data_IF_770114075076
#
_entry.id   IF_770114075076
#
_cell.length_a   1.000
_cell.length_b   1.000
_cell.length_c   1.000
_cell.angle_alpha   90.00
_cell.angle_beta   90.00
_cell.angle_gamma   90.00
#
_symmetry.space_group_name_H-M   'P 1'
#
loop_
_entity.id
_entity.type
_entity.pdbx_description
1 polymer ?
#
# COMPACT_ATOMS: atom_id res chain seq x y z
N UNK A 1 -10.34 -36.54 10.06
CA UNK A 1 -10.08 -35.89 9.10
C UNK A 1 -9.98 -34.37 8.86
N UNK A 2 -10.56 -33.57 9.73
CA UNK A 2 -10.27 -32.25 10.01
C UNK A 2 -9.05 -31.77 10.58
N UNK A 3 -8.44 -32.23 11.34
CA UNK A 3 -7.46 -32.20 12.11
C UNK A 3 -5.97 -32.09 11.14
N UNK A 4 -5.76 -33.49 10.22
CA UNK A 4 -4.90 -33.31 9.30
C UNK A 4 -4.64 -32.18 8.58
N UNK A 5 -6.38 -31.87 7.92
CA UNK A 5 -6.43 -30.20 7.26
C UNK A 5 -5.40 -28.96 7.41
N UNK A 6 -5.64 -28.78 9.04
CA UNK A 6 -4.97 -27.93 10.26
C UNK A 6 -3.70 -28.24 10.14
N UNK A 7 -2.74 -29.49 9.95
CA UNK A 7 -1.51 -29.66 10.01
C UNK A 7 -1.39 -29.39 8.97
N UNK A 8 -1.51 -29.58 7.86
CA UNK A 8 -1.04 -29.59 6.55
C UNK A 8 -1.03 -28.01 6.33
N UNK A 9 -1.76 -27.00 6.61
CA UNK A 9 -2.54 -25.49 6.33
C UNK A 9 -0.88 -24.77 6.94
N UNK A 10 -1.09 -25.15 8.81
CA UNK A 10 0.01 -24.67 9.37
C UNK A 10 1.81 -25.51 8.96
N UNK A 11 2.07 -26.96 8.43
CA UNK A 11 2.89 -26.55 7.91
C UNK A 11 3.52 -26.32 6.13
N UNK A 12 2.04 -26.15 5.83
CA UNK A 12 1.99 -24.83 4.53
C UNK A 12 2.77 -23.96 4.60
N UNK A 13 2.41 -22.98 5.44
CA UNK A 13 2.93 -22.18 5.81
C UNK A 13 4.07 -21.74 5.86
N UNK A 14 4.17 -23.04 7.08
CA UNK A 14 5.90 -22.94 7.58
C UNK A 14 6.77 -23.21 6.17
N UNK A 15 6.73 -24.07 5.55
CA UNK A 15 7.76 -24.27 4.14
C UNK A 15 7.37 -23.04 3.28
N UNK A 16 6.25 -22.31 2.91
CA UNK A 16 6.56 -21.01 2.26
C UNK A 16 7.36 -20.04 2.91
N UNK A 17 7.30 -19.63 4.36
CA UNK A 17 8.32 -19.01 5.09
C UNK A 17 9.45 -19.43 5.23
N UNK A 18 10.19 -21.00 4.86
CA UNK A 18 11.04 -21.19 5.15
C UNK A 18 12.04 -22.37 4.45
N UNK A 19 11.66 -21.92 2.74
CA UNK A 19 12.11 -22.46 1.48
C UNK A 19 13.56 -23.48 1.87
N UNK A 20 14.80 -22.31 2.52
CA UNK A 20 15.57 -22.88 2.79
C UNK A 20 15.71 -24.74 3.55
N UNK A 21 14.61 -24.55 4.28
CA UNK A 21 14.67 -25.80 5.29
C UNK A 21 14.02 -26.59 4.09
N UNK A 22 13.09 -26.65 3.43
CA UNK A 22 12.69 -27.33 2.83
C UNK A 22 13.41 -28.02 1.40
N UNK A 23 14.78 -27.52 0.77
CA UNK A 23 15.70 -27.75 -0.03
C UNK A 23 16.44 -28.49 0.56
N UNK A 24 17.09 -27.89 2.33
CA UNK A 24 17.78 -28.67 3.11
C UNK A 24 17.16 -30.85 3.37
N UNK A 25 15.96 -30.34 3.44
CA UNK A 25 15.50 -31.60 3.68
C UNK A 25 15.34 -32.47 2.60
N UNK A 26 15.05 -31.90 1.22
CA UNK A 26 15.40 -32.75 -0.42
C UNK A 26 17.28 -33.21 -0.51
N UNK A 27 17.76 -32.33 -0.16
CA UNK A 27 19.46 -32.50 -0.01
C UNK A 27 19.33 -33.75 1.20
N UNK A 28 19.41 -33.30 1.90
CA UNK A 28 20.01 -34.83 3.20
C UNK A 28 18.92 -36.01 3.14
N UNK A 29 17.85 -35.95 2.67
CA UNK A 29 16.79 -37.09 1.90
C UNK A 29 17.96 -38.05 0.85
N UNK A 30 17.98 -37.14 -0.16
CA UNK A 30 19.15 -37.79 -1.07
C UNK A 30 20.57 -38.58 -0.69
N UNK A 31 21.19 -37.36 0.26
CA UNK A 31 22.55 -37.92 0.48
C UNK A 31 22.35 -39.16 1.98
N UNK A 32 21.25 -39.41 2.39
CA UNK A 32 20.74 -40.68 2.98
C UNK A 32 20.56 -41.76 2.05
N UNK A 33 20.17 -41.78 1.43
CA UNK A 33 19.43 -42.63 0.13
C UNK A 33 20.80 -42.70 -0.58
N UNK A 34 21.72 -41.83 -0.80
CA UNK A 34 23.12 -42.70 -1.46
C UNK A 34 24.29 -43.31 -0.74
N UNK A 35 24.32 -42.46 0.93
CA UNK A 35 24.62 -43.53 1.76
C UNK A 35 24.29 -44.80 1.80
N UNK A 36 22.94 -44.96 1.92
CA UNK A 36 22.34 -46.51 2.15
C UNK A 36 22.56 -47.46 0.77
N UNK A 37 23.01 -47.15 -0.42
CA UNK A 37 22.85 -47.54 -1.45
C UNK A 37 24.73 -48.26 -1.82
N UNK A 38 25.23 -47.22 -1.31
CA UNK A 38 26.63 -47.55 -0.93
C UNK A 38 27.16 -48.57 0.07
N UNK A 39 26.66 -48.53 1.39
CA UNK A 39 26.58 -49.24 2.31
C UNK A 39 26.26 -50.99 1.59
N UNK A 40 24.94 -50.88 1.03
CA UNK A 40 24.41 -52.10 0.26
C UNK A 40 25.69 -52.53 -0.62
N UNK A 41 26.03 -51.46 -1.75
CA UNK A 41 26.59 -51.86 -2.33
C UNK A 41 28.56 -52.53 -1.87
N UNK A 42 29.06 -51.93 -1.03
CA UNK A 42 30.09 -52.59 -0.54
C UNK A 42 29.85 -53.96 0.13
N UNK A 43 28.84 -54.18 1.02
CA UNK A 43 28.62 -55.45 1.56
C UNK A 43 28.46 -56.25 0.60
N UNK A 44 27.71 -55.80 -1.09
CA UNK A 44 27.61 -57.22 -2.00
C UNK A 44 28.56 -57.36 -3.32
N UNK A 45 29.87 -56.16 -2.99
CA UNK A 45 31.23 -56.91 -3.84
C UNK A 45 32.39 -56.81 -2.78
N UNK A 46 32.67 -57.48 -2.43
CA UNK A 46 33.73 -57.72 -1.25
C UNK A 46 34.51 -58.19 -2.38
N UNK A 47 34.89 -57.97 -3.31
CA UNK A 47 36.48 -58.26 -3.97
C UNK A 47 36.46 -57.43 -5.57
N UNK A 48 35.87 -56.68 -5.85
CA UNK A 48 35.88 -56.13 -6.90
C UNK A 48 36.29 -54.38 -6.74
N UNK A 49 37.88 -53.83 -6.15
CA UNK A 49 37.87 -52.76 -5.38
C UNK A 49 37.59 -51.35 -6.57
N UNK A 50 38.26 -52.28 -8.25
CA UNK A 50 38.34 -50.98 -8.83
C UNK A 50 37.42 -50.01 -10.00
N UNK A 51 35.99 -51.13 -9.34
CA UNK A 51 34.75 -50.14 -10.45
C UNK A 51 34.26 -49.80 -9.34
N UNK A 52 34.42 -49.53 -8.09
CA UNK A 52 33.83 -48.99 -6.89
C UNK A 52 33.79 -47.49 -7.03
N UNK A 53 34.83 -47.28 -7.66
CA UNK A 53 35.74 -45.32 -7.58
C UNK A 53 35.02 -44.38 -8.76
N UNK A 54 35.08 -45.31 -10.19
CA UNK A 54 33.89 -44.65 -11.32
C UNK A 54 32.87 -44.74 -11.13
N UNK A 55 31.66 -45.72 -10.02
CA UNK A 55 30.50 -45.33 -10.14
C UNK A 55 30.33 -44.38 -8.76
N UNK A 56 31.01 -43.96 -8.03
CA UNK A 56 30.94 -43.01 -6.60
C UNK A 56 31.22 -41.87 -7.12
N UNK A 57 32.16 -41.55 -8.81
CA UNK A 57 31.94 -40.04 -9.26
C UNK A 57 31.18 -39.87 -9.97
N UNK A 58 30.22 -40.96 -10.86
CA UNK A 58 28.86 -40.86 -11.47
C UNK A 58 27.64 -40.42 -10.96
N UNK A 59 27.93 -41.18 -9.01
CA UNK A 59 26.53 -40.74 -8.33
C UNK A 59 26.90 -39.62 -7.87
N UNK A 60 28.16 -38.81 -8.24
CA UNK A 60 27.64 -37.78 -7.01
C UNK A 60 28.16 -36.46 -7.96
N UNK A 61 27.78 -36.63 -9.07
CA UNK A 61 27.82 -35.21 -10.16
C UNK A 61 26.22 -34.72 -10.38
N UNK A 62 25.45 -35.58 -9.71
CA UNK A 62 24.23 -34.52 -9.43
C UNK A 62 23.97 -33.93 -8.32
N UNK A 63 25.17 -33.71 -7.48
CA UNK A 63 25.07 -33.15 -5.85
C UNK A 63 25.22 -31.44 -6.22
N UNK A 64 26.38 -31.11 -7.36
CA UNK A 64 26.01 -29.44 -6.98
C UNK A 64 25.18 -29.32 -7.94
N UNK A 65 25.04 -30.00 -8.74
CA UNK A 65 23.06 -29.75 -9.81
C UNK A 65 22.49 -29.80 -8.58
N UNK A 66 21.97 -30.45 -7.51
CA UNK A 66 21.10 -30.45 -6.71
C UNK A 66 21.12 -28.29 -5.98
N UNK A 67 22.44 -28.91 -5.10
CA UNK A 67 22.49 -27.31 -4.94
C UNK A 67 22.47 -26.17 -5.01
N UNK A 68 22.70 -26.09 -6.44
CA UNK A 68 22.32 -25.19 -7.15
C UNK A 68 21.10 -24.97 -7.23
N UNK A 69 19.91 -25.60 -7.91
CA UNK A 69 18.55 -25.73 -8.29
C UNK A 69 17.97 -25.42 -6.54
N UNK A 70 18.63 -25.93 -5.64
CA UNK A 70 18.09 -25.32 -4.36
C UNK A 70 18.23 -23.50 -4.37
N UNK A 71 19.04 -23.32 -4.60
CA UNK A 71 19.81 -21.97 -4.42
C UNK A 71 18.82 -20.92 -5.40
N UNK A 72 18.83 -21.60 -6.53
CA UNK A 72 18.12 -20.68 -7.59
C UNK A 72 16.61 -21.22 -7.19
N UNK A 73 15.97 -22.14 -6.76
CA UNK A 73 14.62 -21.76 -5.69
C UNK A 73 14.53 -20.78 -4.62
N UNK A 74 15.19 -21.00 -3.97
CA UNK A 74 15.24 -19.92 -2.65
C UNK A 74 15.15 -18.61 -3.21
N UNK A 75 15.72 -17.93 -4.29
CA UNK A 75 16.19 -16.68 -5.07
C UNK A 75 15.01 -16.45 -5.79
N UNK A 76 14.20 -16.94 -6.48
CA UNK A 76 12.93 -17.03 -7.28
C UNK A 76 11.63 -16.82 -5.96
N UNK A 77 12.13 -17.55 -5.00
CA UNK A 77 10.83 -17.39 -3.48
C UNK A 77 10.64 -15.92 -3.25
N UNK A 78 12.20 -15.51 -2.61
CA UNK A 78 12.76 -14.62 -1.99
C UNK A 78 12.12 -13.03 -3.27
N UNK A 79 12.14 -13.57 -4.33
CA UNK A 79 11.88 -12.44 -5.68
C UNK A 79 10.28 -12.21 -5.22
N UNK A 80 9.80 -13.34 -5.78
CA UNK A 80 8.26 -13.38 -5.72
C UNK A 80 7.35 -12.60 -4.48
N UNK A 81 7.88 -13.27 -3.55
CA UNK A 81 7.94 -12.45 -1.92
C UNK A 81 8.19 -10.88 -1.69
N UNK A 82 9.14 -10.15 -2.26
CA UNK A 82 9.42 -8.72 -2.05
C UNK A 82 8.40 -8.81 -3.28
N UNK A 83 7.96 -8.88 -4.56
CA UNK A 83 7.17 -8.39 -5.46
C UNK A 83 6.19 -8.56 -4.89
N UNK A 84 5.47 -9.13 -4.14
CA UNK A 84 4.22 -9.24 -3.32
C UNK A 84 4.07 -8.28 -2.51
N UNK A 85 4.78 -8.35 -1.69
CA UNK A 85 5.31 -7.53 -0.27
C UNK A 85 5.27 -5.53 -1.20
N UNK A 86 5.73 -5.26 -2.01
CA UNK A 86 5.67 -4.09 -2.88
C UNK A 86 4.36 -3.66 -3.62
N UNK A 87 3.90 -4.87 -3.91
CA UNK A 87 2.59 -4.65 -4.81
C UNK A 87 1.46 -4.12 -3.55
N UNK A 88 1.44 -5.24 -2.35
CA UNK A 88 0.66 -5.05 -1.38
C UNK A 88 0.65 -3.70 -0.77
N UNK A 89 2.02 -3.38 -0.38
CA UNK A 89 2.65 -1.81 0.17
C UNK A 89 1.54 -0.70 -0.36
N UNK A 90 2.22 -0.95 -2.07
CA UNK A 90 1.42 0.04 -3.26
C UNK A 90 -0.25 0.13 -3.43
N UNK A 91 -0.90 -1.10 -3.30
CA UNK A 91 -2.12 -0.97 -3.23
C UNK A 91 -2.70 -0.26 -2.00
N UNK A 92 -2.54 -0.38 -0.70
CA UNK A 92 -2.44 -0.12 0.33
C UNK A 92 -2.38 1.62 0.56
N UNK A 93 -1.38 1.80 -0.22
CA UNK A 93 -1.15 3.55 -0.23
C UNK A 93 -2.47 3.63 -1.46
N UNK A 94 -2.46 3.16 -2.46
CA UNK A 94 -3.26 4.02 -3.87
C UNK A 94 -4.72 3.81 -2.79
N UNK A 95 -5.10 3.00 -1.97
CA UNK A 95 -6.38 3.05 -1.40
C UNK A 95 -6.28 4.11 -0.61
N UNK A 96 -5.52 4.41 0.15
CA UNK A 96 -5.42 5.70 1.44
C UNK A 96 -5.29 6.62 0.70
N UNK A 97 -5.12 7.14 -0.75
CA UNK A 97 -5.00 8.50 -1.89
C UNK A 97 -6.09 8.14 -2.19
N UNK A 98 -6.90 7.05 -2.38
CA UNK A 98 -8.44 7.18 -3.18
C UNK A 98 -9.26 7.95 -2.05
N UNK A 99 -9.33 7.16 -0.75
CA UNK A 99 -9.70 7.90 0.07
C UNK A 99 -9.42 9.35 0.53
N UNK A 100 -8.55 9.72 0.84
CA UNK A 100 -8.31 11.32 1.02
C UNK A 100 -8.81 12.38 -0.43
N UNK A 101 -8.65 11.34 -1.68
CA UNK A 101 -9.06 12.41 -2.66
C UNK A 101 -10.55 12.64 -2.55
N UNK A 102 -10.93 11.42 -2.19
CA UNK A 102 -12.73 11.22 -1.98
C UNK A 102 -13.12 12.06 -0.97
N UNK A 103 -11.89 12.65 0.09
CA UNK A 103 -12.79 13.64 1.43
C UNK A 103 -12.70 14.80 0.36
N UNK A 104 -11.64 15.23 -0.10
CA UNK A 104 -11.11 16.56 -0.36
C UNK A 104 -12.42 16.50 -1.22
N UNK A 105 -12.67 15.84 -2.09
CA UNK A 105 -13.96 16.37 -3.21
C UNK A 105 -14.89 16.22 -2.16
N UNK A 106 -15.26 15.38 -1.20
CA UNK A 106 -16.75 15.99 -0.70
C UNK A 106 -16.44 17.22 0.12
N UNK A 107 -15.40 17.70 0.54
CA UNK A 107 -15.27 19.30 1.42
C UNK A 107 -15.86 19.80 0.60
N UNK A 108 -14.93 19.60 -0.42
CA UNK A 108 -15.22 20.92 -1.88
C UNK A 108 -16.71 20.61 -2.33
N UNK A 109 -17.71 20.15 -2.40
CA UNK A 109 -18.74 19.68 -2.77
C UNK A 109 -19.43 20.71 -1.74
N UNK A 110 -19.71 20.29 -0.59
CA UNK A 110 -19.82 20.80 0.59
C UNK A 110 -19.94 22.20 0.93
N UNK A 111 -18.22 22.79 0.87
CA UNK A 111 -18.27 23.88 0.97
C UNK A 111 -19.04 25.02 -0.52
N UNK A 112 -18.99 24.68 -1.70
CA UNK A 112 -19.39 25.36 -2.86
C UNK A 112 -21.40 25.05 -2.22
N UNK A 113 -21.88 23.88 -1.94
CA UNK A 113 -22.92 23.82 -1.39
C UNK A 113 -23.33 24.82 -0.82
N UNK A 114 -22.60 24.89 0.29
CA UNK A 114 -23.15 26.02 1.73
C UNK A 114 -22.90 27.46 1.14
N UNK A 115 -22.08 27.72 0.27
CA UNK A 115 -21.40 29.32 -0.43
C UNK A 115 -23.09 29.57 -0.99
N UNK A 116 -23.07 28.23 -2.32
CA UNK A 116 -24.39 28.65 -2.51
C UNK A 116 -25.97 28.93 -1.79
N UNK A 117 -25.93 28.47 -0.25
CA UNK A 117 -26.94 28.24 0.24
C UNK A 117 -26.99 29.51 0.96
N UNK A 118 -25.56 29.99 1.29
CA UNK A 118 -25.95 31.27 2.57
C UNK A 118 -25.48 32.38 1.61
N UNK A 119 -24.99 32.54 0.18
CA UNK A 119 -25.49 33.35 -0.83
C UNK A 119 -26.96 34.03 -1.26
N UNK A 120 -27.53 33.18 -1.56
CA UNK A 120 -29.09 33.58 -1.67
C UNK A 120 -30.11 34.45 -0.38
N UNK A 121 -29.43 33.79 0.49
CA UNK A 121 -30.11 34.40 1.93
C UNK A 121 -29.58 35.86 1.89
N UNK A 122 -28.29 35.99 2.19
CA UNK A 122 -27.58 36.76 2.09
C UNK A 122 -27.87 38.59 1.18
N UNK A 123 -27.92 37.60 -0.21
CA UNK A 123 -28.38 38.65 -1.28
C UNK A 123 -29.98 39.18 -0.77
N UNK A 124 -30.51 38.61 -0.60
CA UNK A 124 -32.06 38.62 -0.17
C UNK A 124 -31.86 39.76 0.89
N UNK A 125 -31.30 39.79 2.01
CA UNK A 125 -30.89 40.46 3.00
C UNK A 125 -30.25 41.92 2.77
N UNK A 126 -29.80 41.70 1.85
CA UNK A 126 -28.93 42.93 1.11
C UNK A 126 -29.94 44.09 0.33
N UNK A 127 -30.38 42.98 -0.33
CA UNK A 127 -32.03 43.89 -1.42
C UNK A 127 -32.95 44.74 -0.05
N UNK A 128 -33.12 44.04 0.99
CA UNK A 128 -34.07 44.51 1.96
C UNK A 128 -33.70 45.39 2.83
N UNK A 129 -32.24 45.23 2.92
CA UNK A 129 -31.57 46.36 3.80
C UNK A 129 -31.93 47.67 2.85
N UNK A 130 -31.43 47.80 2.03
CA UNK A 130 -31.16 48.69 0.95
C UNK A 130 -32.99 49.67 0.91
N UNK A 131 -33.72 48.94 1.06
CA UNK A 131 -34.99 48.78 0.48
C UNK A 131 -35.49 49.53 2.35
N UNK A 132 -35.04 48.99 3.37
CA UNK A 132 -35.62 49.56 4.68
C UNK A 132 -34.54 50.91 4.84
N UNK A 133 -33.14 50.99 4.52
CA UNK A 133 -32.33 52.18 4.57
C UNK A 133 -33.33 53.24 4.03
N UNK A 134 -33.67 53.10 2.63
CA UNK A 134 -34.39 54.28 1.72
C UNK A 134 -35.71 54.74 2.74
N UNK A 135 -36.48 53.43 3.56
CA UNK A 135 -37.53 53.94 4.18
C UNK A 135 -37.50 54.87 5.31
N UNK A 136 -36.13 54.40 5.94
CA UNK A 136 -35.65 55.18 7.00
C UNK A 136 -35.27 56.80 7.29
N UNK A 137 -35.57 57.13 6.24
CA UNK A 137 -34.70 58.63 5.64
C UNK A 137 -35.57 59.46 6.49
N UNK A 138 -34.84 59.95 7.70
CA UNK A 138 -35.41 60.74 8.68
C UNK A 138 -35.16 59.78 10.40
N UNK A 139 -35.27 58.70 10.29
CA UNK A 139 -35.13 58.22 12.08
C UNK A 139 -33.23 58.05 11.83
N UNK A 140 -32.62 58.70 12.41
CA UNK A 140 -30.97 58.69 12.53
C UNK A 140 -30.32 57.21 13.39
N UNK A 141 -30.95 56.61 14.12
CA UNK A 141 -31.15 55.82 14.96
C UNK A 141 -31.31 54.65 14.75
N UNK A 142 -32.49 54.45 13.41
CA UNK A 142 -32.65 53.67 12.57
C UNK A 142 -31.52 53.34 11.35
N UNK A 143 -30.93 54.31 10.79
CA UNK A 143 -30.03 54.37 9.28
C UNK A 143 -28.79 53.52 10.19
N UNK A 144 -28.34 54.05 11.30
CA UNK A 144 -27.24 53.81 12.03
C UNK A 144 -27.50 51.78 12.23
N UNK A 145 -28.06 51.80 13.18
CA UNK A 145 -28.70 50.28 12.88
C UNK A 145 -28.56 49.00 11.86
N UNK A 146 -29.30 49.81 10.67
CA UNK A 146 -28.99 49.39 9.58
C UNK A 146 -27.84 48.95 8.67
N UNK A 147 -26.57 50.32 8.88
CA UNK A 147 -25.70 50.92 8.44
C UNK A 147 -24.38 49.43 9.36
N UNK A 148 -24.96 48.99 10.55
CA UNK A 148 -24.09 48.25 11.49
C UNK A 148 -24.35 46.69 11.18
N UNK A 149 -25.90 46.90 10.28
CA UNK A 149 -26.65 45.47 10.06
C UNK A 149 -25.86 44.84 8.63
N UNK A 150 -25.40 46.38 7.90
CA UNK A 150 -24.83 46.22 6.44
C UNK A 150 -23.54 46.05 6.77
N UNK A 151 -22.92 46.52 7.88
CA UNK A 151 -21.43 46.29 7.73
C UNK A 151 -21.12 44.65 8.15
N UNK A 152 -22.04 43.88 9.14
CA UNK A 152 -21.93 42.44 9.63
C UNK A 152 -22.42 41.69 8.44
N UNK A 153 -23.36 41.78 7.41
CA UNK A 153 -23.56 41.43 6.16
C UNK A 153 -22.10 41.20 5.32
N UNK A 154 -21.58 42.11 5.18
CA UNK A 154 -20.29 42.34 4.22
C UNK A 154 -18.82 41.59 5.02
N UNK A 155 -19.06 41.85 6.53
CA UNK A 155 -18.10 40.89 7.25
C UNK A 155 -18.10 39.52 6.98
N UNK A 156 -19.35 38.85 7.29
CA UNK A 156 -19.52 37.20 6.77
C UNK A 156 -19.68 36.41 5.28
N UNK A 157 -19.74 37.90 4.12
CA UNK A 157 -19.44 37.87 2.73
C UNK A 157 -17.88 36.99 2.77
N UNK A 158 -17.13 38.53 3.19
CA UNK A 158 -15.43 38.10 3.21
C UNK A 158 -15.20 37.13 3.91
N UNK A 159 -16.11 36.30 4.83
CA UNK A 159 -15.29 35.49 5.69
C UNK A 159 -15.67 34.15 4.94
N UNK A 160 -16.84 34.02 4.15
CA UNK A 160 -17.25 33.01 3.56
C UNK A 160 -15.97 32.73 2.17
N UNK A 161 -15.93 33.80 1.32
CA UNK A 161 -14.71 33.88 0.42
C UNK A 161 -13.67 33.34 0.66
N UNK A 162 -13.62 34.21 1.55
CA UNK A 162 -11.68 33.23 2.61
C UNK A 162 -11.96 32.11 2.89
N UNK A 163 -13.07 31.53 3.38
CA UNK A 163 -13.04 30.21 3.52
C UNK A 163 -12.83 29.31 2.33
N UNK A 164 -13.74 29.77 1.23
CA UNK A 164 -13.83 29.24 -0.91
C UNK A 164 -12.47 29.35 -0.78
N UNK A 165 -11.52 30.10 -0.93
CA UNK A 165 -10.28 30.38 -1.27
C UNK A 165 -9.13 29.36 -0.83
N UNK A 166 -9.53 29.26 0.75
CA UNK A 166 -8.30 28.51 1.39
C UNK A 166 -8.84 26.78 1.15
N UNK A 167 -9.97 26.51 0.58
CA UNK A 167 -10.43 25.72 0.46
C UNK A 167 -10.15 25.00 -0.78
N UNK A 168 -9.91 25.79 -2.07
CA UNK A 168 -9.27 25.62 -3.11
C UNK A 168 -7.80 25.15 -3.23
N UNK A 169 -7.12 25.80 -2.45
CA UNK A 169 -6.03 25.61 -2.24
C UNK A 169 -5.44 24.36 -1.78
N UNK A 170 -6.19 23.59 -1.09
CA UNK A 170 -5.77 22.54 -0.28
C UNK A 170 -6.15 21.37 -1.20
N UNK A 171 -6.66 21.57 -2.22
CA UNK A 171 -6.84 20.46 -3.24
C UNK A 171 -5.76 20.36 -4.54
N UNK A 172 -5.44 21.33 -4.97
CA UNK A 172 -4.53 21.47 -5.86
C UNK A 172 -3.17 21.05 -4.98
N UNK A 173 -2.78 21.00 -4.18
CA UNK A 173 -1.40 20.65 -3.02
C UNK A 173 -1.22 19.32 -2.96
N UNK A 174 -1.92 18.43 -3.58
CA UNK A 174 -1.94 16.77 -2.92
C UNK A 174 -0.74 16.52 -4.33
N UNK A 175 0.15 16.70 -4.09
CA UNK A 175 1.27 16.25 -4.87
C UNK A 175 1.13 14.46 -4.92
N UNK A 176 1.13 14.23 -5.73
CA UNK A 176 1.27 12.33 -6.34
C UNK A 176 2.78 11.76 -5.86
N UNK A 177 3.37 12.29 -5.30
CA UNK A 177 4.85 12.40 -5.42
C UNK A 177 5.10 11.74 -4.10
N UNK A 178 4.18 11.22 -3.32
CA UNK A 178 4.50 10.50 -1.69
C UNK A 178 5.10 9.05 -2.56
N UNK A 179 6.30 8.92 -3.16
CA UNK A 179 6.43 7.40 -3.98
C UNK A 179 7.67 7.28 -4.98
N UNK A 180 8.71 8.10 -5.21
CA UNK A 180 9.45 7.78 -5.57
C UNK A 180 10.20 7.14 -4.72
N UNK A 181 10.26 5.88 -5.24
CA UNK A 181 11.26 4.46 -4.79
C UNK A 181 12.55 5.41 -5.49
N UNK A 182 13.65 5.35 -4.33
CA UNK A 182 14.90 5.04 -4.87
C UNK A 182 15.49 3.85 -6.10
N UNK A 183 14.94 4.36 -7.48
CA UNK A 183 15.74 3.47 -8.07
C UNK A 183 17.36 3.50 -7.40
N UNK A 184 17.82 2.44 -7.33
CA UNK A 184 19.08 2.31 -6.05
C UNK A 184 20.01 2.24 -7.73
N UNK A 185 21.29 3.29 -7.54
CA UNK A 185 21.59 3.44 -8.36
C UNK A 185 22.37 2.60 -8.69
N UNK A 186 23.33 2.14 -9.60
CA UNK A 186 24.26 1.40 -10.83
C UNK A 186 25.27 0.82 -10.13
N UNK A 187 25.61 -0.07 -9.51
CA UNK A 187 26.49 -0.54 -8.80
C UNK A 187 26.96 -0.96 -10.22
N UNK A 188 28.46 -0.09 -10.03
CA UNK A 188 29.43 0.00 -10.90
C UNK A 188 30.47 -1.15 -10.43
#
# INVERSE_FOLDING_TARGET
MKRIRIIFHKTKKYFIKYPAVLSGIFIYSYLAICIVEYLIKIKTLGNNSYSVGEKIFESFDAFPFMWLLSVALVKVIDIRTKLHESEHQRLVAEREMHVKETQLKTVHEVTRGIQHHINNPLSIIMLTLGSAHKSASGNIKLTRQLDTLDEEVNRIIAALSDFSKLSEYNVETVDPNVGEIPLRSSVR
#
